data_IF_704788528477
#
_entry.id   IF_704788528477
#
_cell.length_a   1.000
_cell.length_b   1.000
_cell.length_c   1.000
_cell.angle_alpha   90.00
_cell.angle_beta   90.00
_cell.angle_gamma   90.00
#
_symmetry.space_group_name_H-M   'P 1'
#
loop_
_entity.id
_entity.type
_entity.pdbx_description
1 polymer ?
#
# COMPACT_ATOMS: atom_id res chain seq x y z
N UNK A 1 18.24 5.35 31.00
CA UNK A 1 17.31 6.45 30.84
C UNK A 1 16.79 6.70 29.26
N UNK A 2 16.05 6.11 29.04
CA UNK A 2 15.52 5.84 27.40
C UNK A 2 14.83 7.60 26.90
N UNK A 3 15.70 8.26 26.40
CA UNK A 3 15.71 9.81 26.01
C UNK A 3 14.39 9.36 25.02
N UNK A 4 13.29 10.36 25.51
CA UNK A 4 12.20 10.32 24.80
C UNK A 4 12.54 11.34 23.13
N UNK A 5 12.02 10.40 22.21
CA UNK A 5 12.77 10.84 20.64
C UNK A 5 11.48 12.06 20.05
N UNK A 6 11.63 13.12 20.09
CA UNK A 6 10.56 14.36 19.65
C UNK A 6 10.88 14.18 18.17
N UNK A 7 9.85 14.39 17.82
CA UNK A 7 9.70 14.49 16.21
C UNK A 7 8.86 15.87 15.84
N UNK A 8 9.88 16.16 14.94
CA UNK A 8 9.45 17.86 14.38
C UNK A 8 8.82 17.40 12.81
N UNK A 9 7.80 17.71 12.35
CA UNK A 9 7.58 17.74 10.63
C UNK A 9 7.23 18.92 10.31
N UNK A 10 8.04 19.26 9.25
CA UNK A 10 8.39 21.19 9.13
C UNK A 10 8.76 22.02 9.78
N UNK A 11 9.34 21.90 11.37
CA UNK A 11 9.46 22.32 12.66
C UNK A 11 8.52 22.73 13.67
N UNK A 12 7.24 22.00 13.12
CA UNK A 12 5.77 21.54 13.74
C UNK A 12 5.80 20.02 15.50
N UNK A 13 6.28 20.49 16.13
CA UNK A 13 6.34 18.82 17.38
C UNK A 13 4.95 18.41 17.07
N UNK A 14 5.38 16.84 16.55
CA UNK A 14 4.27 15.82 16.26
C UNK A 14 3.98 15.15 17.48
N UNK A 15 3.06 15.10 18.56
CA UNK A 15 2.65 14.21 19.58
C UNK A 15 2.58 12.96 19.65
N UNK A 16 3.25 12.29 20.15
CA UNK A 16 2.89 10.58 19.75
C UNK A 16 2.72 9.53 21.30
N UNK A 17 2.03 8.95 20.71
CA UNK A 17 1.55 8.18 21.72
C UNK A 17 1.30 6.57 21.71
N UNK A 18 2.07 5.64 21.37
CA UNK A 18 3.28 5.72 22.11
C UNK A 18 4.36 6.47 21.43
N UNK A 19 5.50 6.64 22.13
CA UNK A 19 6.56 7.34 21.33
C UNK A 19 7.10 6.55 20.25
N UNK A 20 8.13 7.24 19.56
CA UNK A 20 8.91 6.35 18.18
C UNK A 20 10.03 6.02 19.36
N UNK A 21 10.66 4.81 18.61
CA UNK A 21 11.68 4.39 19.16
C UNK A 21 12.97 4.06 18.14
N UNK A 22 14.00 3.79 18.70
CA UNK A 22 15.46 3.41 17.84
C UNK A 22 15.72 2.19 18.04
N UNK A 23 15.47 1.66 16.77
CA UNK A 23 16.11 0.03 16.75
C UNK A 23 16.68 0.09 15.24
N UNK A 24 17.87 -0.51 16.07
CA UNK A 24 19.32 -0.53 15.27
C UNK A 24 19.51 0.60 14.35
N UNK A 25 19.95 1.89 15.40
CA UNK A 25 20.25 3.10 14.13
C UNK A 25 18.92 4.25 13.57
N UNK A 26 18.09 3.28 13.43
CA UNK A 26 17.22 3.60 12.82
C UNK A 26 15.97 3.74 13.78
N UNK A 27 14.89 5.20 13.22
CA UNK A 27 13.94 5.65 14.19
C UNK A 27 12.81 4.97 13.48
N UNK A 28 12.08 4.13 14.77
CA UNK A 28 10.80 3.87 13.94
C UNK A 28 9.44 4.86 14.60
N UNK A 29 8.94 5.05 14.11
CA UNK A 29 7.59 5.62 14.37
C UNK A 29 6.15 5.03 13.90
N UNK A 30 5.62 5.37 15.09
CA UNK A 30 4.19 4.46 15.17
C UNK A 30 3.47 5.12 14.06
N UNK A 31 2.19 4.08 13.15
CA UNK A 31 1.55 4.61 12.24
C UNK A 31 0.90 5.40 12.33
N UNK A 32 0.39 5.33 13.74
CA UNK A 32 -0.45 6.42 14.20
C UNK A 32 -0.46 7.14 15.41
N UNK A 33 0.29 8.10 15.57
CA UNK A 33 -0.16 9.20 14.81
C UNK A 33 0.62 9.89 13.63
N UNK A 34 2.03 9.76 13.92
CA UNK A 34 3.01 10.10 13.26
C UNK A 34 3.36 10.09 11.36
N UNK A 35 2.86 8.40 11.05
CA UNK A 35 2.69 8.67 10.11
C UNK A 35 1.79 9.40 9.07
N UNK A 36 0.83 9.03 9.84
CA UNK A 36 -0.58 9.70 9.69
C UNK A 36 -0.70 11.25 9.08
N UNK A 37 0.23 12.00 9.46
CA UNK A 37 0.94 13.62 9.33
C UNK A 37 1.71 13.38 8.30
N UNK A 38 2.32 12.52 8.25
CA UNK A 38 3.23 12.63 6.66
C UNK A 38 2.42 11.83 5.07
N UNK A 39 1.37 10.96 5.46
CA UNK A 39 0.87 10.69 4.43
C UNK A 39 -0.60 11.52 4.15
N UNK A 40 -1.26 11.87 3.12
CA UNK A 40 -2.38 12.47 2.97
C UNK A 40 -3.84 11.05 3.07
N UNK A 41 -3.39 9.41 3.10
CA UNK A 41 -3.99 8.49 3.34
C UNK A 41 -3.01 7.26 3.59
N UNK A 42 -3.32 6.86 5.13
CA UNK A 42 -2.64 5.43 5.46
C UNK A 42 -3.87 4.46 5.38
N UNK A 43 -3.51 3.45 4.74
CA UNK A 43 -4.38 2.37 4.75
C UNK A 43 -3.79 0.84 5.26
N UNK A 44 -3.92 0.12 6.32
CA UNK A 44 -3.44 -1.01 6.98
C UNK A 44 -4.58 -2.23 6.69
N UNK A 45 -3.88 -3.36 5.89
CA UNK A 45 -4.80 -4.65 5.93
C UNK A 45 -3.73 -5.78 5.92
N UNK A 46 -4.21 -6.17 6.84
CA UNK A 46 -3.54 -7.36 7.54
C UNK A 46 -2.13 -6.84 7.74
N UNK A 47 -1.09 -7.02 7.18
CA UNK A 47 0.44 -6.96 6.74
C UNK A 47 0.90 -5.51 6.24
N UNK A 48 -0.17 -5.46 5.41
CA UNK A 48 0.24 -4.79 4.21
C UNK A 48 -0.08 -2.99 4.66
N UNK A 49 0.99 -2.27 4.56
CA UNK A 49 0.70 -0.78 4.91
C UNK A 49 0.54 0.33 3.32
N UNK A 50 -0.13 0.89 3.26
CA UNK A 50 -0.35 1.51 2.05
C UNK A 50 -0.25 2.90 2.11
N UNK A 51 0.41 3.71 1.79
CA UNK A 51 0.70 5.03 2.04
C UNK A 51 0.08 6.00 1.23
N UNK A 52 -0.40 7.29 0.74
CA UNK A 52 -0.75 7.94 -0.05
C UNK A 52 -0.40 9.09 0.15
N UNK A 53 0.31 10.37 -0.78
CA UNK A 53 0.99 11.26 -0.60
C UNK A 53 1.26 11.49 -1.87
N UNK A 54 -0.04 13.05 -2.32
CA UNK A 54 -0.38 13.54 -3.77
C UNK A 54 -0.80 12.50 -4.63
N UNK A 55 0.36 12.33 -5.42
CA UNK A 55 0.02 11.27 -6.52
C UNK A 55 0.95 9.96 -6.63
N UNK A 56 1.82 9.90 -4.76
CA UNK A 56 3.17 8.90 -4.69
C UNK A 56 1.97 7.91 -3.89
N UNK A 57 2.44 6.75 -4.18
CA UNK A 57 1.65 5.39 -3.32
C UNK A 57 3.29 4.47 -2.98
N UNK A 58 3.04 4.63 -2.25
CA UNK A 58 4.33 3.39 -1.28
C UNK A 58 3.47 2.01 -0.36
N UNK A 59 3.93 1.10 -0.59
CA UNK A 59 3.58 -0.05 -0.18
C UNK A 59 4.22 -0.90 0.68
N UNK A 60 4.34 -0.82 2.17
CA UNK A 60 5.13 -1.60 2.89
C UNK A 60 4.10 -2.64 3.20
N UNK A 61 4.96 -3.35 3.79
CA UNK A 61 5.05 -4.54 4.85
C UNK A 61 5.46 -4.79 6.20
N UNK A 62 4.60 -5.49 7.05
CA UNK A 62 5.53 -5.83 8.17
C UNK A 62 6.22 -7.19 7.91
N UNK A 63 7.23 -6.79 8.44
CA UNK A 63 8.36 -8.19 8.32
C UNK A 63 9.47 -8.52 7.11
N UNK A 64 9.00 -7.23 5.94
CA UNK A 64 10.11 -7.14 5.13
C UNK A 64 10.71 -6.13 4.82
N UNK A 65 12.30 -6.63 4.43
CA UNK A 65 13.05 -5.15 4.67
C UNK A 65 12.85 -4.38 3.04
N UNK A 66 11.78 -4.85 1.87
CA UNK A 66 11.85 -4.12 0.94
C UNK A 66 10.34 -3.76 0.73
N UNK A 67 10.00 -2.33 0.24
CA UNK A 67 8.86 -1.52 0.07
C UNK A 67 8.75 -1.04 -1.45
N UNK A 68 7.71 -0.98 -1.71
CA UNK A 68 7.15 -0.81 -3.82
C UNK A 68 6.92 0.83 -3.31
N UNK A 69 7.63 2.07 -4.14
CA UNK A 69 6.84 3.42 -4.30
C UNK A 69 6.93 3.81 -6.10
N UNK A 70 5.31 3.48 -6.12
CA UNK A 70 5.07 4.15 -7.86
C UNK A 70 5.49 2.93 -7.99
N UNK A 71 5.50 1.23 -7.89
CA UNK A 71 5.59 -0.02 -8.49
C UNK A 71 6.92 -0.10 -8.37
N UNK A 72 7.89 1.26 -8.29
CA UNK A 72 9.27 0.62 -8.14
C UNK A 72 9.69 -0.04 -6.75
N UNK A 73 10.13 -1.43 -6.58
CA UNK A 73 11.01 -1.92 -5.35
C UNK A 73 12.27 -0.58 -4.77
N UNK A 74 11.63 -0.98 -3.49
CA UNK A 74 13.18 -0.28 -2.37
C UNK A 74 13.44 -0.99 -1.27
N UNK A 75 15.07 -1.05 -0.95
CA UNK A 75 15.39 -1.38 0.05
C UNK A 75 15.06 -0.25 1.69
N UNK A 76 15.05 -1.40 2.57
CA UNK A 76 14.95 -0.29 4.09
C UNK A 76 15.95 -1.40 4.53
N UNK A 77 16.69 -0.40 5.15
CA UNK A 77 17.78 -1.41 6.06
C UNK A 77 16.97 -1.80 7.23
N UNK A 78 15.72 -1.26 7.88
CA UNK A 78 15.18 -1.92 8.83
C UNK A 78 14.04 -2.01 8.55
N UNK A 79 13.57 -3.39 9.33
CA UNK A 79 11.88 -4.06 8.96
C UNK A 79 10.55 -3.35 9.58
N UNK A 80 9.90 -2.86 9.11
CA UNK A 80 8.58 -2.78 9.56
C UNK A 80 7.78 -3.51 10.23
N UNK A 81 8.03 -3.71 11.62
CA UNK A 81 7.16 -4.55 12.61
C UNK A 81 5.97 -4.32 13.41
N UNK A 82 4.95 -4.89 14.13
CA UNK A 82 4.19 -5.08 14.62
C UNK A 82 4.27 -5.41 16.29
N UNK A 83 4.16 -4.60 17.26
CA UNK A 83 4.27 -4.45 18.67
C UNK A 83 2.93 -4.16 19.34
N UNK A 84 2.53 -5.15 20.50
CA UNK A 84 1.39 -4.65 21.23
C UNK A 84 0.38 -4.26 20.21
N UNK A 85 0.06 -4.84 18.93
CA UNK A 85 -1.33 -4.17 18.11
C UNK A 85 -0.27 -2.58 17.40
N UNK A 86 0.38 -2.24 17.98
CA UNK A 86 0.35 -0.89 16.98
C UNK A 86 1.80 -1.43 16.30
N UNK A 87 1.99 -0.72 14.58
CA UNK A 87 2.62 -1.26 13.76
C UNK A 87 4.02 0.27 13.73
N UNK A 88 4.69 -0.31 13.61
CA UNK A 88 6.02 0.83 13.71
C UNK A 88 7.04 0.65 11.98
N UNK A 89 6.93 1.67 11.65
CA UNK A 89 7.42 1.94 10.19
C UNK A 89 8.82 2.62 10.33
N UNK A 90 10.03 2.04 9.72
CA UNK A 90 10.88 3.02 9.47
C UNK A 90 11.08 4.70 9.01
N UNK A 91 11.57 5.69 9.98
CA UNK A 91 11.03 7.05 9.87
C UNK A 91 11.96 7.53 8.16
N UNK A 92 12.98 6.82 8.31
CA UNK A 92 13.62 7.34 6.95
C UNK A 92 13.28 6.91 5.76
N UNK A 93 13.15 5.78 5.62
CA UNK A 93 12.91 5.17 4.07
C UNK A 93 11.17 5.75 3.88
N UNK A 94 9.95 6.03 5.01
CA UNK A 94 9.05 6.57 4.48
C UNK A 94 8.78 8.12 4.19
N UNK A 95 9.86 8.70 4.76
CA UNK A 95 10.11 10.15 4.51
C UNK A 95 10.58 10.06 3.34
N UNK A 96 11.67 9.74 2.99
CA UNK A 96 12.37 9.48 1.57
C UNK A 96 11.80 8.94 0.21
N UNK A 97 11.02 8.10 0.50
CA UNK A 97 9.75 7.94 -0.50
C UNK A 97 8.76 8.70 -0.87
N UNK A 98 8.55 9.52 0.17
CA UNK A 98 7.78 11.04 -0.36
C UNK A 98 8.44 12.36 -1.03
N UNK A 99 10.15 11.76 -1.37
CA UNK A 99 11.15 13.11 -1.30
C UNK A 99 11.57 13.81 -0.06
N UNK A 100 11.04 13.77 0.76
CA UNK A 100 11.48 14.74 1.93
C UNK A 100 13.18 14.32 2.76
N UNK A 101 13.28 14.78 3.62
CA UNK A 101 14.45 14.61 4.45
C UNK A 101 14.45 14.75 6.10
N UNK A 102 15.05 13.70 6.70
CA UNK A 102 15.71 13.49 7.84
C UNK A 102 16.70 13.76 8.28
N UNK A 103 16.40 14.31 9.39
CA UNK A 103 17.58 15.00 10.74
C UNK A 103 17.70 14.30 11.95
N UNK A 104 18.60 13.62 12.40
CA UNK A 104 18.75 12.98 13.73
C UNK A 104 19.17 13.89 14.37
N UNK A 105 19.06 14.65 15.48
CA UNK A 105 19.75 15.43 16.50
C UNK A 105 20.22 14.35 17.86
N UNK A 106 21.09 13.43 18.11
CA UNK A 106 21.92 12.89 18.69
C UNK A 106 21.39 13.47 20.56
N UNK A 107 21.82 14.58 20.02
CA UNK A 107 22.25 15.58 21.76
C UNK A 107 20.80 15.86 22.34
N UNK A 108 19.90 16.38 21.11
CA UNK A 108 18.64 16.72 22.00
C UNK A 108 17.82 15.58 21.67
N UNK A 109 17.84 14.27 21.22
CA UNK A 109 16.71 13.51 20.70
C UNK A 109 15.80 13.59 20.01
N UNK A 110 16.22 14.65 19.18
CA UNK A 110 15.21 15.26 18.22
C UNK A 110 15.37 14.79 16.91
N UNK A 111 14.55 14.10 16.18
CA UNK A 111 14.27 14.14 14.51
C UNK A 111 13.33 15.22 13.78
N UNK A 112 14.18 15.95 13.09
CA UNK A 112 13.21 17.07 12.15
C UNK A 112 13.42 16.09 10.85
N UNK A 113 11.85 16.18 10.38
CA UNK A 113 11.34 15.86 9.01
C UNK A 113 11.37 16.83 8.41
N UNK A 114 11.90 16.78 7.24
CA UNK A 114 11.38 18.37 6.37
C UNK A 114 10.60 17.39 4.92
N UNK A 115 9.49 17.51 4.97
CA UNK A 115 8.81 17.16 3.54
C UNK A 115 8.69 18.38 2.99
N UNK A 116 8.37 18.10 1.52
CA UNK A 116 8.27 19.31 0.20
C UNK A 116 6.90 19.33 0.33
N UNK A 117 6.24 20.58 0.31
CA UNK A 117 4.47 21.15 0.48
C UNK A 117 4.44 20.30 -0.77
N UNK A 118 3.05 19.10 -0.67
CA UNK A 118 2.13 19.02 -1.91
C UNK A 118 1.90 20.10 -1.97
N UNK A 119 2.32 20.37 -3.53
CA UNK A 119 1.74 21.03 -4.52
C UNK A 119 0.24 19.81 -5.10
N UNK A 120 -0.18 19.59 -4.24
CA UNK A 120 -1.24 19.19 -4.74
C UNK A 120 -2.40 20.55 -4.68
N UNK A 121 -2.17 21.64 -4.98
CA UNK A 121 -2.92 22.87 -5.19
C UNK A 121 -3.14 22.34 -6.38
N UNK A 122 -4.23 21.37 -7.17
CA UNK A 122 -5.45 22.47 -8.04
C UNK A 122 -4.93 23.97 -8.42
N UNK A 123 -3.95 23.92 -9.28
CA UNK A 123 -4.03 24.42 -10.34
C UNK A 123 -5.55 24.13 -11.03
N UNK A 124 -6.66 24.40 -11.05
CA UNK A 124 -7.58 23.74 -11.42
C UNK A 124 -7.35 24.30 -13.38
N UNK A 125 -6.83 23.26 -14.10
CA UNK A 125 -6.63 23.82 -15.31
C UNK A 125 -7.65 25.19 -15.82
N UNK A 126 -6.80 25.96 -16.19
CA UNK A 126 -7.58 26.93 -16.92
C UNK A 126 -8.49 26.53 -17.71
N UNK A 127 -9.96 27.45 -16.97
CA UNK A 127 -11.12 26.97 -18.19
C UNK A 127 -10.65 27.83 -19.15
N UNK A 128 -10.64 27.30 -20.15
CA UNK A 128 -10.68 28.22 -21.44
C UNK A 128 -12.22 28.00 -21.58
N UNK A 129 -13.14 29.02 -21.14
CA UNK A 129 -14.32 29.34 -21.60
C UNK A 129 -14.69 29.82 -23.26
N UNK A 130 -13.50 29.68 -23.67
CA UNK A 130 -13.41 30.02 -25.46
C UNK A 130 -13.77 28.64 -26.59
N UNK A 131 -13.67 27.22 -25.78
CA UNK A 131 -14.21 26.06 -26.85
C UNK A 131 -15.56 26.14 -26.90
N UNK A 132 -15.93 26.05 -28.23
CA UNK A 132 -17.50 25.44 -28.45
C UNK A 132 -17.46 24.08 -27.95
N UNK A 133 -18.29 23.70 -26.86
CA UNK A 133 -18.87 22.62 -26.74
C UNK A 133 -19.51 22.15 -27.92
N UNK A 134 -18.87 21.43 -28.29
CA UNK A 134 -19.49 20.43 -29.70
C UNK A 134 -20.14 19.21 -28.53
N UNK A 135 -21.22 18.85 -28.25
CA UNK A 135 -21.93 17.87 -27.68
C UNK A 135 -21.50 16.49 -28.41
N UNK A 136 -20.80 15.37 -27.92
CA UNK A 136 -20.40 14.17 -28.94
C UNK A 136 -21.95 13.93 -28.95
N UNK A 137 -23.64 14.14 -30.00
CA UNK A 137 -24.52 13.34 -30.09
C UNK A 137 -23.48 11.71 -30.55
N UNK A 138 -24.01 11.07 -29.10
CA UNK A 138 -24.12 9.39 -29.73
C UNK A 138 -24.56 9.44 -30.23
N UNK A 139 -24.45 8.99 -31.63
CA UNK A 139 -25.42 7.99 -32.22
C UNK A 139 -25.56 6.81 -31.34
N UNK A 140 -26.45 6.52 -30.85
CA UNK A 140 -27.13 4.80 -30.52
C UNK A 140 -27.11 3.98 -31.90
N UNK A 141 -26.49 3.58 -32.11
CA UNK A 141 -26.65 2.10 -33.04
C UNK A 141 -26.76 1.11 -32.46
N UNK A 142 -27.77 0.63 -32.07
CA UNK A 142 -28.47 -0.19 -31.25
C UNK A 142 -27.71 -1.99 -32.40
N UNK A 143 -26.34 -2.28 -31.11
CA UNK A 143 -25.75 -3.49 -31.37
C UNK A 143 -27.14 -4.34 -31.75
N UNK A 144 -26.77 -5.39 -32.87
CA UNK A 144 -27.45 -6.67 -33.18
C UNK A 144 -27.21 -7.25 -31.87
N UNK A 145 -27.81 -7.96 -31.54
CA UNK A 145 -27.79 -9.04 -29.93
C UNK A 145 -27.21 -10.08 -30.74
N UNK A 146 -26.56 -10.54 -29.65
CA UNK A 146 -25.72 -11.67 -30.02
C UNK A 146 -26.49 -13.26 -30.30
N UNK A 147 -25.91 -13.96 -31.46
CA UNK A 147 -26.85 -15.80 -31.77
C UNK A 147 -27.44 -15.83 -30.55
N UNK A 148 -28.14 -16.76 -30.01
CA UNK A 148 -28.63 -17.60 -28.79
C UNK A 148 -27.61 -19.02 -28.98
N UNK A 149 -26.97 -19.40 -28.14
CA UNK A 149 -26.36 -20.50 -28.77
C UNK A 149 -27.65 -21.57 -28.62
N UNK A 150 -27.20 -22.10 -30.27
CA UNK A 150 -28.10 -23.87 -29.99
C UNK A 150 -27.25 -24.53 -29.17
N UNK A 151 -28.04 -25.58 -28.40
CA UNK A 151 -27.99 -26.30 -27.32
C UNK A 151 -27.93 -27.62 -28.47
N UNK A 152 -26.77 -28.63 -28.92
CA UNK A 152 -27.15 -29.97 -29.61
C UNK A 152 -27.45 -31.13 -28.42
N UNK A 153 -29.03 -31.17 -28.86
CA UNK A 153 -29.46 -32.28 -28.29
C UNK A 153 -28.73 -33.85 -28.90
N UNK A 154 -27.81 -34.15 -28.33
CA UNK A 154 -27.66 -35.51 -28.81
C UNK A 154 -27.12 -35.78 -27.72
N UNK A 155 -28.31 -37.19 -27.33
CA UNK A 155 -28.74 -37.99 -27.11
C UNK A 155 -28.07 -39.20 -27.20
N UNK A 156 -27.02 -40.46 -26.74
CA UNK A 156 -27.11 -41.50 -27.04
C UNK A 156 -26.45 -42.23 -25.56
N UNK A 157 -27.39 -42.99 -25.15
CA UNK A 157 -27.36 -43.53 -23.67
C UNK A 157 -26.59 -45.38 -24.12
N UNK A 158 -24.88 -44.87 -24.12
CA UNK A 158 -24.59 -46.08 -23.92
C UNK A 158 -24.05 -46.44 -22.79
N UNK A 159 -24.11 -47.92 -22.35
CA UNK A 159 -24.13 -48.65 -21.32
C UNK A 159 -22.80 -48.91 -20.18
N UNK A 160 -22.78 -48.50 -19.29
CA UNK A 160 -21.96 -48.73 -18.03
C UNK A 160 -21.16 -49.96 -18.06
N UNK A 161 -19.96 -50.26 -18.40
CA UNK A 161 -19.13 -51.29 -18.38
C UNK A 161 -18.40 -51.00 -16.32
N UNK A 162 -19.19 -52.02 -15.87
CA UNK A 162 -18.52 -52.41 -14.73
C UNK A 162 -16.94 -52.50 -14.37
N UNK A 163 -16.72 -52.05 -13.79
CA UNK A 163 -14.74 -52.17 -13.62
C UNK A 163 -14.74 -52.54 -11.98
N UNK A 164 -14.62 -53.67 -11.88
CA UNK A 164 -14.11 -54.82 -10.92
C UNK A 164 -12.84 -54.27 -10.05
N UNK A 165 -13.04 -54.48 -8.62
CA UNK A 165 -11.83 -54.23 -7.88
C UNK A 165 -11.07 -55.11 -7.80
N UNK A 166 -9.77 -54.59 -8.01
CA UNK A 166 -8.67 -55.12 -7.56
C UNK A 166 -8.51 -55.49 -6.16
N UNK A 167 -8.07 -56.69 -5.60
CA UNK A 167 -7.45 -57.02 -4.40
C UNK A 167 -6.46 -56.47 -4.04
N UNK A 168 -6.64 -56.19 -2.32
CA UNK A 168 -5.45 -55.98 -1.59
C UNK A 168 -4.45 -57.14 -1.41
N UNK A 169 -2.99 -56.97 -1.57
CA UNK A 169 -1.93 -58.32 -1.51
C UNK A 169 -0.94 -57.45 -0.58
N UNK A 170 -1.02 -58.82 0.66
CA UNK A 170 -0.65 -58.91 1.66
C UNK A 170 0.89 -58.92 2.00
N UNK A 171 1.18 -58.22 2.84
CA UNK A 171 2.55 -58.07 3.25
C UNK A 171 3.17 -59.32 4.32
N UNK A 172 4.15 -60.15 4.39
CA UNK A 172 4.83 -60.65 5.52
C UNK A 172 5.96 -60.29 5.51
N UNK A 173 6.21 -60.54 6.42
CA UNK A 173 7.50 -60.37 7.42
C UNK A 173 8.57 -59.49 8.16
#
# INVERSE_FOLDING_TARGET
>A
MIAAIIVLLNGLFVPSAPPPRRVFGAVMVPLAPIVAHIADRVTLDGNTITLVRGPRVCVFAVGSPTYRCDGAPQASSVVPFARDGIVYLPLGPVVRAFGGTVTYDAQRGTVAVALPRSNALLTPPPFDASAPQVAPTRVFTPQPAPPTPQVPISGDPRPRRTAIPATPSRVPG
#
